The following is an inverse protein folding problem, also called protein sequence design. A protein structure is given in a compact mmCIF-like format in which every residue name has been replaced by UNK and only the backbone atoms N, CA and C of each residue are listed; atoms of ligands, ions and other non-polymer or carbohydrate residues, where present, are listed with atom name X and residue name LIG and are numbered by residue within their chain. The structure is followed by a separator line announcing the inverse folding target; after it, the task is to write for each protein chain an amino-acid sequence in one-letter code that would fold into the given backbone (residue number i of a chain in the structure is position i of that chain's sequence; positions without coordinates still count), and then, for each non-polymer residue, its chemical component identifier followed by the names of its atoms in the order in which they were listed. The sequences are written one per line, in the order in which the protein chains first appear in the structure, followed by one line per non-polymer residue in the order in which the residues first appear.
data_IF_213459585867
#
_entry.id   IF_213459585867
#
_cell.length_a   1.000
_cell.length_b   1.000
_cell.length_c   1.000
_cell.angle_alpha   90.00
_cell.angle_beta   90.00
_cell.angle_gamma   90.00
#
_symmetry.space_group_name_H-M   'P 1'
#
loop_
_entity.id
_entity.type
_entity.pdbx_description
1 polymer ?
#
# COMPACT_ATOMS: atom_id res chain seq x y z
N UNK A 1 13.38 -4.97 -13.43
CA UNK A 1 11.84 -4.24 -12.76
C UNK A 1 12.63 -2.92 -12.32
N UNK A 2 13.43 -2.64 -12.39
CA UNK A 2 14.20 -1.86 -12.07
C UNK A 2 13.79 -0.61 -13.55
N UNK A 3 13.73 -0.97 -14.64
CA UNK A 3 13.20 -0.44 -15.84
C UNK A 3 11.67 -0.09 -16.09
N UNK A 4 10.67 -1.07 -15.49
CA UNK A 4 9.36 -0.92 -15.37
C UNK A 4 8.93 0.83 -14.06
N UNK A 5 9.90 0.56 -13.30
CA UNK A 5 9.75 1.19 -12.09
C UNK A 5 10.17 2.57 -12.76
N UNK A 6 10.95 2.78 -13.68
CA UNK A 6 11.68 4.29 -14.57
C UNK A 6 10.46 4.37 -15.13
N UNK A 7 9.60 3.76 -16.05
CA UNK A 7 8.66 4.10 -16.92
C UNK A 7 7.64 4.58 -16.27
N UNK A 8 7.17 3.63 -15.19
CA UNK A 8 6.00 4.40 -14.50
C UNK A 8 6.43 5.48 -13.75
N UNK A 9 7.77 6.10 -13.36
CA UNK A 9 8.21 6.82 -12.39
C UNK A 9 8.45 8.30 -13.93
N UNK A 10 8.55 8.19 -14.87
CA UNK A 10 8.58 9.13 -15.93
C UNK A 10 7.06 9.22 -16.42
N UNK A 11 6.41 8.75 -16.71
CA UNK A 11 5.06 8.33 -16.51
C UNK A 11 4.29 9.16 -15.65
N UNK A 12 4.49 9.30 -14.31
CA UNK A 12 3.75 9.65 -13.40
C UNK A 12 4.18 11.34 -13.35
N UNK A 13 5.33 11.94 -13.43
CA UNK A 13 5.87 13.02 -13.56
C UNK A 13 5.29 13.87 -14.96
N UNK A 14 5.32 13.58 -15.65
CA UNK A 14 4.57 14.18 -17.07
C UNK A 14 2.59 14.36 -17.33
N UNK A 15 2.56 13.33 -15.77
CA UNK A 15 0.76 13.39 -15.70
C UNK A 15 0.13 14.58 -14.69
N UNK A 16 -0.68 15.44 -16.34
CA UNK A 16 -1.40 16.95 -15.06
C UNK A 16 -2.21 16.26 -14.16
N UNK A 17 -2.75 17.28 -13.37
CA UNK A 17 -3.40 16.79 -12.31
C UNK A 17 -4.98 16.77 -12.17
N UNK A 18 -5.12 15.01 -13.13
CA UNK A 18 -5.95 14.06 -12.90
C UNK A 18 -5.81 12.97 -12.17
N UNK A 19 -6.64 13.87 -11.16
CA UNK A 19 -6.31 12.45 -9.53
C UNK A 19 -6.77 10.82 -9.85
N UNK A 20 -7.27 10.56 -11.11
CA UNK A 20 -7.42 8.87 -11.07
C UNK A 20 -6.85 8.40 -11.77
N UNK A 21 -5.82 9.23 -12.47
CA UNK A 21 -4.84 8.56 -13.25
C UNK A 21 -3.21 8.58 -12.44
N UNK A 22 -3.50 9.56 -12.09
CA UNK A 22 -2.34 9.71 -10.73
C UNK A 22 -2.39 8.52 -9.82
N UNK A 23 -3.11 8.70 -9.12
CA UNK A 23 -3.87 7.71 -8.27
C UNK A 23 -3.12 6.25 -8.77
N UNK A 24 -3.42 5.91 -9.99
CA UNK A 24 -3.71 4.35 -10.28
C UNK A 24 -1.58 4.82 -10.68
N UNK A 25 -1.44 5.47 -11.70
CA UNK A 25 0.22 5.57 -11.72
C UNK A 25 1.01 5.71 -10.56
N UNK A 26 0.66 6.63 -9.24
CA UNK A 26 1.40 6.39 -8.09
C UNK A 26 1.50 4.85 -7.43
N UNK A 27 0.02 4.39 -7.75
CA UNK A 27 0.15 2.81 -6.73
C UNK A 27 0.59 2.19 -7.57
N UNK A 28 0.72 2.13 -9.12
CA UNK A 28 1.74 1.00 -9.87
C UNK A 28 2.70 1.32 -9.13
N UNK A 29 3.88 2.87 -9.37
CA UNK A 29 5.21 2.74 -8.57
C UNK A 29 5.49 2.06 -7.42
N UNK A 30 4.66 2.68 -6.14
CA UNK A 30 4.52 2.47 -5.46
C UNK A 30 4.46 0.59 -5.22
N UNK A 31 4.02 -0.37 -6.15
CA UNK A 31 3.99 -1.60 -6.20
C UNK A 31 4.85 -1.85 -6.58
N UNK A 32 5.92 -1.28 -7.87
CA UNK A 32 7.10 -1.76 -8.41
C UNK A 32 8.06 -1.79 -6.86
N UNK A 33 8.25 -0.43 -6.56
CA UNK A 33 8.76 -0.08 -5.81
C UNK A 33 9.13 -1.34 -4.09
N UNK A 34 7.71 -1.62 -4.07
CA UNK A 34 7.39 -2.78 -2.64
C UNK A 34 8.04 -3.93 -2.78
N UNK A 35 8.16 -4.10 -4.56
CA UNK A 35 8.69 -5.58 -4.73
C UNK A 35 10.20 -5.73 -5.10
N UNK A 36 10.95 -5.08 -5.30
CA UNK A 36 11.87 -4.65 -5.54
C UNK A 36 12.64 -4.67 -4.10
N UNK A 37 12.04 -3.82 -2.81
CA UNK A 37 12.14 -3.54 -1.56
C UNK A 37 12.11 -4.88 -1.15
N UNK A 38 11.35 -6.17 -1.44
CA UNK A 38 11.06 -7.27 -0.66
C UNK A 38 11.68 -8.68 -1.17
N UNK A 39 12.66 -8.18 -2.46
CA UNK A 39 13.63 -9.42 -3.21
C UNK A 39 15.26 -8.60 -2.35
N UNK A 40 15.43 -7.46 -1.94
CA UNK A 40 16.85 -7.18 -2.27
C UNK A 40 16.71 -7.22 -0.28
N UNK A 41 18.82 -7.84 0.26
CA UNK A 41 18.75 -8.44 1.39
C UNK A 41 18.63 -6.40 1.66
N UNK A 42 18.57 -6.94 3.48
CA UNK A 42 18.24 -5.92 4.23
C UNK A 42 19.33 -4.72 4.36
N UNK A 43 20.39 -5.01 4.44
CA UNK A 43 21.64 -4.00 4.43
C UNK A 43 21.90 -3.46 3.02
N UNK A 44 21.41 -3.95 1.75
CA UNK A 44 21.52 -3.44 0.43
C UNK A 44 20.91 -1.75 0.07
N UNK A 45 21.88 -0.85 -0.15
CA UNK A 45 21.90 0.29 -0.05
C UNK A 45 20.38 0.62 -1.04
N UNK A 46 20.34 0.14 -2.22
CA UNK A 46 18.94 0.41 -3.11
C UNK A 46 17.62 -0.14 -2.69
N UNK A 47 17.60 -0.96 -1.53
CA UNK A 47 16.44 -1.08 -1.05
C UNK A 47 15.85 -0.02 0.09
N UNK A 48 16.99 0.99 0.55
CA UNK A 48 16.36 2.19 1.38
C UNK A 48 16.45 3.15 0.53
N UNK A 49 17.00 3.18 -0.73
CA UNK A 49 16.36 3.94 -1.83
C UNK A 49 15.35 3.89 -2.51
N UNK A 50 14.78 2.58 -2.53
CA UNK A 50 13.36 2.32 -3.30
C UNK A 50 12.48 2.40 -1.82
N UNK A 51 12.41 2.47 -0.57
CA UNK A 51 12.44 2.80 0.37
C UNK A 51 11.69 4.42 0.27
N UNK A 52 12.54 5.28 0.60
CA UNK A 52 12.16 6.50 0.95
C UNK A 52 11.06 7.12 -0.80
N UNK A 53 11.71 6.38 -1.97
CA UNK A 53 10.41 6.68 -2.87
C UNK A 53 8.52 5.93 -2.02
N UNK A 54 8.56 4.90 -1.15
CA UNK A 54 7.72 4.37 -0.80
C UNK A 54 6.73 5.48 0.25
N UNK A 55 8.23 5.86 1.21
CA UNK A 55 7.79 7.01 2.23
C UNK A 55 7.22 8.48 1.94
N UNK A 56 8.03 8.72 0.78
CA UNK A 56 7.81 10.20 0.27
C UNK A 56 6.10 9.97 0.06
N UNK A 57 5.51 9.19 -0.68
CA UNK A 57 4.23 9.27 -1.49
C UNK A 57 3.50 8.85 -0.18
N UNK A 58 3.46 8.29 0.68
CA UNK A 58 2.65 7.72 1.59
C UNK A 58 1.41 8.59 1.60
N UNK A 59 1.80 9.91 1.96
CA UNK A 59 0.59 10.88 2.52
C UNK A 59 -0.49 10.96 1.21
N UNK A 60 0.14 11.27 0.03
CA UNK A 60 -0.56 11.10 -1.04
C UNK A 60 -1.61 10.26 -0.92
N UNK A 61 -1.16 8.58 -0.97
CA UNK A 61 -1.61 7.60 -1.51
C UNK A 61 -2.82 7.54 -0.37
N UNK A 62 -2.54 7.86 1.20
CA UNK A 62 -3.58 7.43 2.21
C UNK A 62 -4.65 8.68 1.62
N UNK A 63 -4.49 9.75 1.33
CA UNK A 63 -5.48 10.75 0.67
C UNK A 63 -6.12 10.21 -0.53
N UNK A 64 -5.56 9.63 -1.28
CA UNK A 64 -6.29 9.17 -2.59
C UNK A 64 -7.43 7.99 -2.54
N UNK A 65 -6.34 6.86 -1.50
CA UNK A 65 -7.32 5.70 -0.88
C UNK A 65 -8.68 6.66 -0.11
N UNK A 66 -8.23 7.73 1.19
CA UNK A 66 -9.73 8.46 1.13
C UNK A 66 -10.44 8.63 0.72
N UNK A 67 -10.27 9.22 -0.37
CA UNK A 67 -10.92 10.49 -1.43
C UNK A 67 -11.64 8.75 -2.05
N UNK A 68 -10.73 8.36 -2.79
CA UNK A 68 -11.61 7.98 -4.05
C UNK A 68 -12.73 6.47 -3.10
N UNK A 69 -11.96 6.07 -2.50
CA UNK A 69 -12.33 4.43 -2.09
C UNK A 69 -13.37 4.64 -0.94
N UNK A 70 -12.69 5.22 0.14
CA UNK A 70 -13.99 5.03 1.57
C UNK A 70 -14.69 6.14 1.49
N UNK A 71 -14.54 7.44 1.06
CA UNK A 71 -15.75 8.40 0.75
C UNK A 71 -16.44 7.90 0.51
N UNK A 72 -16.32 7.52 -0.86
CA UNK A 72 -17.51 7.05 -1.92
C UNK A 72 -18.60 5.94 -1.47
N UNK A 73 -18.11 5.56 0.07
CA UNK A 73 -18.62 4.16 0.51
C UNK A 73 -19.49 4.85 2.31
N UNK A 74 -19.82 6.14 1.80
CA UNK A 74 -20.30 6.75 2.94
C UNK A 74 -22.12 6.93 3.10
N UNK A 75 -22.92 6.29 4.46
CA UNK A 75 -24.08 6.40 4.29
C UNK A 75 -24.99 7.95 3.32
N UNK A 76 -25.71 7.41 2.92
CA UNK A 76 -26.48 8.48 2.54
C UNK A 76 -26.62 10.08 2.40
N UNK A 77 -26.90 10.02 4.15
CA UNK A 77 -27.44 11.14 4.95
C UNK A 77 -25.78 11.87 5.23
N UNK A 78 -24.73 11.13 5.05
CA UNK A 78 -23.57 11.67 5.24
C UNK A 78 -22.46 12.20 3.43
N UNK A 79 -23.03 12.14 3.07
CA UNK A 79 -22.85 12.11 1.51
C UNK A 79 -22.15 13.74 1.31
N UNK A 80 -22.79 14.61 1.99
CA UNK A 80 -22.31 16.25 1.71
C UNK A 80 -21.71 16.51 2.24
N UNK A 81 -21.19 15.89 2.93
CA UNK A 81 -20.05 16.54 4.05
C UNK A 81 -19.06 15.39 3.68
N UNK A 82 -18.99 14.25 3.19
CA UNK A 82 -17.78 13.46 2.53
C UNK A 82 -17.79 14.24 1.18
N UNK A 83 -18.32 14.98 0.75
CA UNK A 83 -18.36 15.53 -0.85
C UNK A 83 -17.02 16.74 -0.06
N UNK A 84 -17.73 17.39 0.65
CA UNK A 84 -16.92 18.84 0.89
C UNK A 84 -15.24 18.15 1.83
N UNK A 85 -15.26 17.13 2.59
CA UNK A 85 -14.34 16.52 2.94
C UNK A 85 -13.38 16.11 1.77
N UNK A 86 -13.92 15.78 -0.03
CA UNK A 86 -13.09 15.24 -0.46
C UNK A 86 -12.45 16.90 -1.55
N UNK A 87 -13.19 17.67 -1.38
CA UNK A 87 -12.91 18.88 -2.28
C UNK A 87 -11.80 19.83 -1.18
N UNK A 88 -11.52 19.31 0.36
CA UNK A 88 -10.71 20.14 1.32
C UNK A 88 -9.17 19.44 0.90
N UNK A 89 -9.59 18.33 1.22
CA UNK A 89 -8.77 17.51 0.55
C UNK A 89 -7.52 16.66 -0.45
N UNK A 90 -8.48 17.75 -1.48
CA UNK A 90 -7.96 17.49 -3.13
C UNK A 90 -6.72 18.23 -2.82
N UNK A 91 -7.25 19.80 -2.57
CA UNK A 91 -6.14 21.01 -2.67
C UNK A 91 -4.76 20.55 -1.60
N UNK A 92 -4.56 20.15 -0.60
CA UNK A 92 -3.43 19.56 0.51
C UNK A 92 -3.26 18.29 -0.66
N UNK A 93 -3.52 17.59 -1.41
CA UNK A 93 -3.42 16.28 -2.39
C UNK A 93 -2.22 16.80 -3.09
N UNK A 94 -3.15 18.11 -4.05
CA UNK A 94 -2.33 18.52 -4.94
C UNK A 94 -0.73 18.89 -4.68
N UNK A 95 -1.06 20.20 -3.62
CA UNK A 95 0.64 20.27 -2.98
C UNK A 95 1.45 19.48 -2.34
N UNK A 96 1.07 18.44 -1.95
CA UNK A 96 1.96 17.15 -2.03
C UNK A 96 2.07 16.53 -2.82
N UNK A 97 1.51 16.32 -4.00
CA UNK A 97 1.82 16.10 -5.25
C UNK A 97 2.66 16.90 -6.06
N UNK A 98 3.12 17.85 -6.18
CA UNK A 98 3.90 18.85 -6.04
C UNK A 98 5.39 18.69 -5.75
N UNK A 99 5.44 18.51 -4.17
CA UNK A 99 6.51 18.60 -3.66
C UNK A 99 7.36 16.88 -3.96
N UNK A 100 6.13 15.78 -4.32
CA UNK A 100 6.62 14.42 -4.27
C UNK A 100 7.49 14.21 -5.70
N UNK A 101 6.66 15.20 -6.93
CA UNK A 101 7.19 15.22 -8.39
C UNK A 101 8.72 15.92 -8.23
N UNK A 102 8.58 17.04 -7.54
CA UNK A 102 10.04 17.39 -7.45
C UNK A 102 11.19 16.61 -6.77
N UNK A 103 10.69 16.10 -5.49
CA UNK A 103 11.76 15.44 -4.78
C UNK A 103 11.74 13.69 -6.32
N UNK A 104 11.06 13.18 -6.94
CA UNK A 104 11.14 12.29 -7.76
C UNK A 104 11.74 12.34 -9.17
N UNK A 105 11.82 14.05 -9.65
CA UNK A 105 12.82 14.98 -10.36
C UNK A 105 14.25 15.26 -9.80
N UNK A 106 14.47 15.29 -8.84
CA UNK A 106 15.80 15.95 -8.06
C UNK A 106 16.82 14.43 -7.55
N UNK A 107 16.00 14.16 -6.76
CA UNK A 107 16.67 13.60 -6.02
C UNK A 107 16.70 11.52 -6.48
N UNK A 108 15.59 10.85 -7.22
CA UNK A 108 14.86 9.50 -7.39
C UNK A 108 15.52 9.25 -8.87
N UNK A 109 14.86 10.60 -9.89
CA UNK A 109 15.09 10.25 -11.19
C UNK A 109 17.22 10.04 -11.49
N UNK A 110 17.74 10.90 -11.27
CA UNK A 110 19.37 10.87 -11.20
C UNK A 110 19.83 9.22 -11.07
N UNK A 111 19.27 8.87 -9.86
CA UNK A 111 19.93 7.51 -9.26
C UNK A 111 19.42 6.73 -10.27
N UNK A 112 17.96 6.38 -10.68
CA UNK A 112 17.60 5.74 -11.16
C UNK A 112 18.25 5.50 -12.31
N UNK A 113 18.44 6.74 -13.25
CA UNK A 113 19.31 6.14 -14.35
C UNK A 113 20.41 5.68 -14.32
N UNK A 114 21.04 6.04 -13.17
CA UNK A 114 22.75 5.76 -12.95
C UNK A 114 22.63 4.17 -12.50
N UNK A 115 21.28 3.83 -12.14
CA UNK A 115 21.15 2.11 -11.80
C UNK A 115 20.69 1.90 -13.28
N UNK A 116 19.87 2.19 -13.93
CA UNK A 116 19.65 1.57 -15.24
C UNK A 116 20.66 1.31 -16.37
N UNK A 117 22.05 1.93 -16.11
CA UNK A 117 22.94 2.29 -16.86
C UNK A 117 23.88 1.08 -16.78
N UNK A 118 24.03 1.00 -15.01
CA UNK A 118 24.80 -0.24 -14.74
C UNK A 118 23.98 -1.45 -14.71
N UNK A 119 22.79 -1.65 -14.58
CA UNK A 119 21.68 -3.11 -14.99
C UNK A 119 22.10 -3.39 -16.08
N UNK A 120 22.20 -2.83 -17.30
CA UNK A 120 22.73 -3.04 -18.56
C UNK A 120 23.91 -3.64 -18.97
N UNK A 121 24.70 -3.24 -17.76
CA UNK A 121 26.15 -4.18 -18.04
C UNK A 121 26.51 -5.27 -17.60
N UNK A 122 25.53 -5.61 -16.39
CA UNK A 122 25.99 -6.72 -15.16
C UNK A 122 24.58 -7.61 -15.56
N UNK A 123 24.42 -7.78 -16.65
CA UNK A 123 23.31 -8.87 -16.59
C UNK A 123 23.07 -10.35 -16.27
N UNK A 124 24.26 -10.89 -15.23
CA UNK A 124 24.78 -11.96 -15.35
C UNK A 124 25.06 -12.29 -13.73
N UNK A 125 25.26 -11.27 -12.51
CA UNK A 125 25.32 -11.22 -11.58
C UNK A 125 24.13 -11.23 -10.21
N UNK A 126 23.01 -10.68 -10.62
CA UNK A 126 21.84 -10.60 -9.58
C UNK A 126 21.29 -12.70 -9.60
N UNK A 127 22.44 -12.78 -9.01
CA UNK A 127 21.79 -14.06 -8.46
C UNK A 127 20.97 -13.84 -7.46
N UNK A 128 19.57 -13.73 -7.30
CA UNK A 128 18.63 -13.72 -5.56
C UNK A 128 18.79 -14.59 -5.11
N UNK A 129 20.10 -15.40 -4.92
CA UNK A 129 20.05 -16.42 -3.45
C UNK A 129 19.71 -15.82 -2.33
N UNK A 130 20.63 -14.63 -2.12
CA UNK A 130 20.55 -14.12 -0.82
C UNK A 130 19.49 -13.49 -0.20
N UNK A 131 18.27 -13.97 0.59
CA UNK A 131 17.51 -13.77 0.88
C UNK A 131 16.24 -14.26 0.83
N UNK A 132 15.92 -15.16 0.14
CA UNK A 132 14.82 -16.09 -0.33
C UNK A 132 14.72 -16.97 1.01
N UNK A 133 13.34 -16.69 1.49
CA UNK A 133 13.29 -17.46 2.26
C UNK A 133 12.74 -19.41 1.62
N UNK A 134 13.26 -20.18 2.32
CA UNK A 134 12.75 -21.38 1.58
C UNK A 134 11.08 -21.90 2.10
N UNK A 135 10.77 -22.57 1.02
CA UNK A 135 8.95 -22.38 0.80
C UNK A 135 8.60 -22.84 2.12
N UNK A 136 8.92 -24.07 2.83
CA UNK A 136 8.79 -24.83 3.95
C UNK A 136 8.50 -23.44 4.83
N UNK A 137 9.44 -22.50 5.27
CA UNK A 137 9.16 -21.45 5.92
C UNK A 137 8.37 -20.67 5.81
N UNK A 138 8.14 -20.22 4.53
CA UNK A 138 6.52 -19.24 4.20
C UNK A 138 5.63 -20.32 4.67
N UNK A 139 5.50 -21.33 4.49
CA UNK A 139 4.02 -21.89 4.52
C UNK A 139 3.74 -22.07 6.37
N UNK A 140 5.34 -22.09 6.72
CA UNK A 140 5.22 -22.31 7.92
C UNK A 140 4.57 -20.74 9.08
N UNK A 141 5.25 -19.89 8.57
CA UNK A 141 4.80 -18.96 8.73
C UNK A 141 3.34 -18.05 8.23
N UNK A 142 2.55 -18.73 7.28
CA UNK A 142 1.07 -18.20 7.06
C UNK A 142 0.67 -19.41 7.48
N UNK A 143 0.67 -20.35 8.01
CA UNK A 143 -0.06 -21.21 9.30
C UNK A 143 -0.12 -20.33 10.61
N UNK A 144 0.79 -19.60 11.26
CA UNK A 144 0.88 -18.44 12.35
C UNK A 144 0.12 -17.41 11.64
N UNK A 145 0.32 -17.11 10.93
CA UNK A 145 -0.72 -15.68 10.66
C UNK A 145 -1.89 -16.12 10.37
N UNK A 146 -2.56 -17.28 9.65
CA UNK A 146 -3.82 -18.11 9.62
C UNK A 146 -4.63 -18.17 11.06
N UNK A 147 -3.66 -18.93 12.64
CA UNK A 147 -4.06 -19.43 13.20
C UNK A 147 -4.34 -17.66 14.56
N UNK A 148 -3.50 -16.29 13.88
CA UNK A 148 -3.39 -15.49 14.59
C UNK A 148 -5.04 -14.93 14.28
N UNK A 149 -5.37 -14.91 12.82
CA UNK A 149 -6.14 -14.24 12.38
C UNK A 149 -7.69 -15.03 13.05
N UNK A 150 -7.67 -16.09 13.34
CA UNK A 150 -8.84 -16.41 13.87
C UNK A 150 -8.56 -15.95 15.40
N UNK A 151 -8.09 -15.14 16.16
CA UNK A 151 -8.02 -14.73 17.56
C UNK A 151 -9.17 -13.57 17.35
N UNK A 152 -10.01 -13.86 18.86
CA UNK A 152 -11.06 -13.09 18.21
C UNK A 152 -11.17 -11.01 18.67
N UNK A 153 -9.94 -11.04 20.28
CA UNK A 153 -9.16 -9.45 19.99
C UNK A 153 -8.38 -9.10 19.20
N UNK A 154 -8.34 -9.08 17.75
CA UNK A 154 -7.05 -8.69 17.17
C UNK A 154 -6.93 -6.78 17.45
N UNK A 155 -6.05 -6.41 17.72
CA UNK A 155 -5.79 -4.91 17.94
C UNK A 155 -5.60 -4.67 16.23
N UNK A 156 -5.58 -3.36 15.81
CA UNK A 156 -5.04 -2.70 14.74
C UNK A 156 -3.80 -2.56 14.56
N UNK A 157 -2.78 -2.60 15.29
CA UNK A 157 -1.36 -2.74 15.30
C UNK A 157 -1.29 -4.38 15.34
N UNK A 158 -1.69 -4.99 15.32
CA UNK A 158 -1.70 -6.15 15.28
C UNK A 158 -1.91 -6.98 13.73
N UNK A 159 -3.30 -6.43 13.61
CA UNK A 159 -3.50 -6.59 12.37
C UNK A 159 -2.64 -6.15 11.22
N UNK A 160 -1.99 -4.87 11.22
CA UNK A 160 -1.26 -4.12 10.38
C UNK A 160 -0.23 -4.80 10.41
N UNK A 161 0.71 -5.32 11.76
CA UNK A 161 1.79 -6.26 11.47
C UNK A 161 2.07 -7.45 10.81
N UNK A 162 0.55 -8.25 10.96
CA UNK A 162 -0.28 -9.46 9.98
C UNK A 162 0.01 -8.91 8.61
N UNK A 163 -1.02 -7.83 8.10
CA UNK A 163 -0.99 -7.15 6.95
C UNK A 163 1.07 -7.16 5.98
N UNK A 164 1.49 -6.48 6.53
CA UNK A 164 2.70 -6.24 6.59
C UNK A 164 3.72 -7.79 6.23
N UNK A 165 3.86 -8.72 6.86
CA UNK A 165 3.79 -10.09 6.45
C UNK A 165 3.36 -10.73 5.44
N UNK A 166 2.16 -10.68 5.25
CA UNK A 166 1.31 -11.26 4.05
C UNK A 166 1.70 -10.25 2.95
N UNK A 167 2.19 -9.14 3.10
CA UNK A 167 2.35 -8.89 1.76
C UNK A 167 3.82 -8.88 1.45
N UNK A 168 4.50 -9.15 2.36
CA UNK A 168 6.03 -10.01 1.96
C UNK A 168 5.77 -11.16 1.85
N UNK A 169 4.77 -12.46 2.01
CA UNK A 169 4.97 -13.94 1.38
C UNK A 169 4.57 -13.76 -0.16
N UNK A 170 3.55 -13.18 -0.20
CA UNK A 170 2.64 -12.89 -1.18
C UNK A 170 4.00 -12.34 -2.44
N UNK A 171 4.67 -11.41 -2.17
CA UNK A 171 5.55 -10.84 -3.16
C UNK A 171 7.02 -11.74 -3.43
N UNK A 172 6.87 -12.64 -2.18
CA UNK A 172 8.15 -13.74 -2.31
C UNK A 172 7.67 -15.15 -3.19
N UNK A 173 6.47 -15.44 -3.05
CA UNK A 173 5.76 -16.61 -3.28
C UNK A 173 5.54 -16.38 -4.76
N UNK A 174 5.01 -14.80 -5.24
CA UNK A 174 4.90 -14.84 -6.80
C UNK A 174 6.04 -14.71 -7.83
N UNK A 175 7.05 -14.74 -7.00
CA UNK A 175 8.20 -14.32 -7.56
C UNK A 175 8.90 -15.49 -7.84
N UNK A 176 9.46 -16.19 -6.94
CA UNK A 176 9.90 -17.70 -6.40
C UNK A 176 9.33 -18.85 -6.83
N UNK A 177 8.35 -18.67 -6.55
CA UNK A 177 7.30 -20.26 -6.58
C UNK A 177 6.14 -19.67 -6.86
N UNK A 178 6.35 -19.86 -8.34
CA UNK A 178 4.96 -19.57 -8.97
C UNK A 178 3.87 -20.67 -9.86
N UNK A 179 4.57 -21.73 -9.10
CA UNK A 179 3.54 -22.70 -9.50
C UNK A 179 2.57 -23.12 -8.29
N UNK A 180 3.07 -22.23 -6.79
CA UNK A 180 1.73 -22.70 -5.96
C UNK A 180 1.09 -21.46 -5.92
N UNK A 181 0.00 -21.70 -7.18
CA UNK A 181 -1.21 -20.90 -7.42
C UNK A 181 -1.90 -20.80 -6.07
N UNK A 182 -2.78 -22.16 -5.35
CA UNK A 182 -3.45 -21.81 -4.10
C UNK A 182 -3.02 -20.83 -2.91
N UNK A 183 -1.73 -21.01 -2.76
CA UNK A 183 -1.01 -20.59 -1.51
C UNK A 183 -0.87 -18.69 -2.06
N UNK A 184 -0.60 -18.33 -3.40
CA UNK A 184 -0.79 -17.15 -4.18
C UNK A 184 -2.46 -16.98 -3.80
N UNK A 185 -3.21 -17.17 -3.97
CA UNK A 185 -4.36 -17.01 -4.53
C UNK A 185 -5.41 -16.42 -2.73
N UNK A 186 -4.52 -17.43 -1.88
CA UNK A 186 -5.02 -17.00 -0.40
C UNK A 186 -4.13 -16.14 -0.01
N UNK A 187 -3.06 -15.66 0.10
CA UNK A 187 -2.13 -14.82 0.09
C UNK A 187 -2.70 -13.26 -0.72
N UNK A 188 -3.32 -13.49 -1.68
CA UNK A 188 -3.96 -12.25 -2.12
C UNK A 188 -4.96 -11.88 -1.76
N UNK A 189 -5.99 -12.93 -1.62
CA UNK A 189 -7.21 -12.83 -0.73
C UNK A 189 -6.83 -11.87 1.10
N UNK A 190 -6.04 -12.53 1.50
CA UNK A 190 -5.55 -11.84 3.31
C UNK A 190 -5.30 -10.28 2.46
N UNK A 191 -3.83 -9.90 1.47
CA UNK A 191 -3.53 -8.85 1.33
C UNK A 191 -4.98 -7.81 0.74
N UNK A 192 -5.72 -7.73 -0.10
CA UNK A 192 -6.79 -7.52 0.06
C UNK A 192 -7.69 -6.93 1.01
N UNK A 193 -8.24 -7.73 1.53
CA UNK A 193 -8.81 -7.62 2.92
C UNK A 193 -8.23 -7.12 3.87
N UNK A 194 -6.88 -7.60 4.13
CA UNK A 194 -6.37 -6.91 5.38
C UNK A 194 -5.73 -5.11 4.75
N UNK A 195 -5.46 -4.96 3.59
CA UNK A 195 -5.50 -3.63 3.10
C UNK A 195 -6.60 -2.70 3.43
N UNK A 196 -8.41 -3.35 2.94
CA UNK A 196 -9.31 -2.57 3.08
C UNK A 196 -9.42 -2.55 5.07
N UNK A 197 -9.37 -3.13 5.54
CA UNK A 197 -8.86 -2.77 6.82
C UNK A 197 -8.64 -1.77 7.22
N UNK A 198 -7.18 -1.55 7.29
CA UNK A 198 -6.00 -0.32 7.37
C UNK A 198 -6.76 0.57 6.59
N UNK A 199 -7.28 0.57 5.56
CA UNK A 199 -7.55 1.76 4.72
C UNK A 199 -8.35 2.26 5.48
N UNK A 200 -9.58 1.62 5.57
CA UNK A 200 -10.99 2.40 7.05
C UNK A 200 -10.33 2.54 8.36
N UNK A 201 -9.14 2.15 8.80
CA UNK A 201 -8.17 3.07 10.35
C UNK A 201 -7.50 4.15 9.83
N UNK A 202 -6.91 4.06 8.70
CA UNK A 202 -6.36 5.49 8.44
C UNK A 202 -7.29 6.66 8.16
N UNK A 203 -8.24 5.90 7.29
CA UNK A 203 -9.20 7.23 7.04
C UNK A 203 -9.81 7.97 8.53
N UNK A 204 -10.06 6.98 9.27
CA UNK A 204 -10.41 7.66 10.60
C UNK A 204 -9.71 8.67 11.46
N UNK A 205 -7.99 7.77 11.26
CA UNK A 205 -6.89 9.14 11.45
C UNK A 205 -6.89 10.56 10.62
N UNK A 206 -6.72 10.22 9.30
CA UNK A 206 -7.09 11.06 8.28
C UNK A 206 -7.82 12.31 8.65
N UNK A 207 -9.13 12.08 8.67
CA UNK A 207 -10.45 13.05 8.69
C UNK A 207 -10.26 13.72 10.52
N UNK A 208 -9.97 12.64 11.71
CA UNK A 208 -9.58 13.74 12.60
C UNK A 208 -8.55 14.88 12.46
N UNK A 209 -7.39 14.89 11.41
CA UNK A 209 -5.94 15.82 11.48
C UNK A 209 -6.59 16.90 10.25
N UNK A 210 -7.37 16.60 9.57
CA UNK A 210 -7.77 17.50 8.14
C UNK A 210 -9.12 17.41 7.72
N UNK A 211 -9.93 16.99 9.10
CA UNK A 211 -11.69 17.40 8.95
C UNK A 211 -11.78 18.31 10.81
N UNK A 212 -10.98 19.25 11.11
CA UNK A 212 -11.21 19.61 12.28
C UNK A 212 -12.29 20.32 12.94
N UNK A 213 -12.99 21.28 11.47
CA UNK A 213 -14.55 22.02 11.48
C UNK A 213 -15.74 21.07 11.45
N UNK A 214 -15.45 20.08 11.10
CA UNK A 214 -16.78 18.99 10.73
C UNK A 214 -17.34 18.28 12.41
N UNK A 215 -19.03 18.75 12.06
CA UNK A 215 -19.50 18.31 13.67
C UNK A 215 -19.48 16.93 13.92
N UNK A 216 -19.10 17.40 15.71
CA UNK A 216 -18.96 16.31 16.21
C UNK A 216 -20.16 15.10 16.65
N UNK A 217 -21.24 15.14 15.75
CA UNK A 217 -22.11 13.96 16.21
C UNK A 217 -21.65 13.19 14.84
N UNK A 218 -21.44 13.98 13.76
CA UNK A 218 -20.74 13.50 12.36
C UNK A 218 -19.70 12.72 12.43
N UNK A 219 -19.01 12.88 13.08
CA UNK A 219 -17.64 12.18 13.30
C UNK A 219 -17.46 11.46 14.40
N UNK A 220 -18.95 11.28 15.18
CA UNK A 220 -18.93 10.06 16.16
C UNK A 220 -19.93 8.90 15.12
N UNK A 221 -20.83 9.46 14.55
CA UNK A 221 -21.47 8.27 13.65
C UNK A 221 -20.59 7.92 12.21
N UNK A 222 -19.49 8.86 11.88
CA UNK A 222 -18.92 8.15 10.71
C UNK A 222 -17.82 7.36 10.93
N UNK A 223 -17.00 7.06 12.98
CA UNK A 223 -16.27 6.06 13.59
C UNK A 223 -16.64 5.10 13.48
N UNK A 224 -18.62 5.15 13.73
CA UNK A 224 -19.45 3.85 14.53
C UNK A 224 -18.91 3.34 12.63
N UNK A 225 -18.98 3.90 11.72
CA UNK A 225 -19.75 3.42 9.78
C UNK A 225 -17.94 2.72 10.00
N UNK A 226 -16.95 3.25 10.24
CA UNK A 226 -15.59 3.02 10.03
C UNK A 226 -15.38 1.47 10.43
N UNK A 227 -15.25 1.57 11.98
CA UNK A 227 -15.76 0.27 12.91
C UNK A 227 -16.13 -0.43 12.72
N UNK A 228 -17.65 -0.64 11.72
CA UNK A 228 -18.33 -1.75 11.36
C UNK A 228 -18.08 -2.15 10.22
N UNK A 229 -17.34 -1.37 9.52
CA UNK A 229 -16.85 -2.25 7.86
C UNK A 229 -15.46 -2.91 8.40
N UNK A 230 -14.95 -2.48 9.33
CA UNK A 230 -13.30 -2.97 9.88
C UNK A 230 -13.71 -4.59 10.40
N UNK A 231 -14.47 -4.50 11.49
CA UNK A 231 -15.30 -5.54 11.78
C UNK A 231 -15.91 -6.36 10.95
N UNK A 232 -16.80 -6.24 9.35
CA UNK A 232 -17.14 -6.81 8.84
C UNK A 232 -16.14 -7.88 8.37
N UNK A 233 -14.91 -7.53 7.51
CA UNK A 233 -13.97 -7.84 7.00
C UNK A 233 -13.14 -8.50 7.94
N UNK A 234 -13.13 -8.58 9.09
CA UNK A 234 -12.68 -9.56 9.87
C UNK A 234 -13.21 -10.51 9.82
N UNK A 235 -14.37 -10.89 10.18
CA UNK A 235 -15.28 -12.01 10.11
C UNK A 235 -15.40 -12.31 8.66
N UNK A 236 -15.18 -11.84 7.58
CA UNK A 236 -15.06 -12.47 6.34
C UNK A 236 -13.72 -13.24 5.69
N UNK A 237 -12.90 -12.39 6.72
CA UNK A 237 -11.24 -12.89 6.94
C UNK A 237 -11.26 -14.72 7.92
N UNK A 238 -12.36 -14.29 8.69
CA UNK A 238 -11.80 -15.35 9.52
C UNK A 238 -12.99 -16.76 9.29
N UNK A 239 -14.08 -16.24 8.36
CA UNK A 239 -14.93 -17.11 7.43
C UNK A 239 -13.84 -18.20 6.53
N UNK A 240 -13.23 -17.38 6.11
CA UNK A 240 -12.26 -17.78 4.28
C UNK A 240 -11.57 -18.84 5.01
N UNK A 241 -10.92 -18.65 6.23
CA UNK A 241 -9.61 -19.11 6.75
C UNK A 241 -9.93 -20.53 7.68
N UNK A 242 -11.48 -20.66 7.68
CA UNK A 242 -12.08 -21.85 8.13
C UNK A 242 -11.83 -23.20 7.53
#
# INVERSE_FOLDING_TARGET
MAQKLYDQLVVYLELENVLQEQEKTLHELRVSARKLVSLLPKDDYHREFFKRVIQASNKIRDLDVLMLQVVPGFPKDMRDAGDQLRKELLGIRNQLDDDFKNFLQLDILPELCNLRANFTREKDSLAVSEGVEELEQIEKQFRQIRKRLLLVDLEEKQVHKIRLKVKRLRYQVAHHYRNKNKLLAELKFLQEQLGKFHDFSQAGNLIRKYAVDLDPEFLKQLRKHLQSKQNAILKKVRKSLK
#
